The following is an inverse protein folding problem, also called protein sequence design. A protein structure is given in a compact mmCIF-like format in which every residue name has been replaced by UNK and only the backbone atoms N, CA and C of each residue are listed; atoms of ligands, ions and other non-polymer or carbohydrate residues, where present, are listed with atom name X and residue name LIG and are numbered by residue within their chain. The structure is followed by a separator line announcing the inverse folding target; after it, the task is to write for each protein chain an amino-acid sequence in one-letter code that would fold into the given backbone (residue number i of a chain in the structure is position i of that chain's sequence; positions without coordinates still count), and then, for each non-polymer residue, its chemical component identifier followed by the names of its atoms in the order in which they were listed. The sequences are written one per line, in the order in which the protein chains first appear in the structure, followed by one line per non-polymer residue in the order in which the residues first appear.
data_IF_968609083077
#
_entry.id   IF_968609083077
#
_cell.length_a   1.000
_cell.length_b   1.000
_cell.length_c   1.000
_cell.angle_alpha   90.00
_cell.angle_beta   90.00
_cell.angle_gamma   90.00
#
_symmetry.space_group_name_H-M   'P 1'
#
loop_
_entity.id
_entity.type
_entity.pdbx_description
1 polymer ?
#
# COMPACT_ATOMS: atom_id res chain seq x y z
N UNK A 1 -4.47 -6.58 5.44
CA UNK A 1 -3.08 -7.94 4.53
C UNK A 1 -4.37 -7.85 3.29
N UNK A 2 -3.62 -7.70 1.92
CA UNK A 2 -3.81 -7.69 0.74
C UNK A 2 -4.28 -9.20 0.34
N UNK A 3 -3.51 -10.02 0.78
CA UNK A 3 -3.82 -11.41 0.58
C UNK A 3 -5.09 -12.13 1.05
N UNK A 4 -5.41 -11.44 2.37
CA UNK A 4 -6.56 -12.33 2.59
C UNK A 4 -8.08 -11.73 2.54
N UNK A 5 -9.09 -12.17 1.94
CA UNK A 5 -10.02 -12.54 2.08
C UNK A 5 -10.30 -12.15 3.26
N UNK A 6 -11.38 -10.77 3.52
CA UNK A 6 -12.24 -10.56 4.64
C UNK A 6 -12.95 -11.21 4.86
N UNK A 7 -13.61 -11.35 5.60
CA UNK A 7 -14.97 -12.82 5.80
C UNK A 7 -16.00 -11.54 6.02
N UNK A 8 -16.92 -11.34 5.36
CA UNK A 8 -18.07 -10.40 5.46
C UNK A 8 -18.76 -11.50 6.10
N UNK A 9 -18.86 -11.18 7.55
CA UNK A 9 -20.16 -11.78 8.44
C UNK A 9 -21.45 -11.02 8.10
N UNK A 10 -21.63 -10.04 7.29
CA UNK A 10 -22.80 -8.94 7.75
C UNK A 10 -23.35 -9.88 6.33
N UNK A 11 -24.60 -10.71 6.69
CA UNK A 11 -25.22 -11.62 6.56
C UNK A 11 -26.85 -10.99 5.71
N UNK A 12 -27.07 -9.52 5.69
CA UNK A 12 -27.85 -8.54 5.96
C UNK A 12 -28.18 -8.05 4.45
N UNK A 13 -27.54 -8.39 3.34
CA UNK A 13 -27.27 -7.73 1.45
C UNK A 13 -27.71 -9.03 0.95
N UNK A 14 -28.85 -9.33 0.85
CA UNK A 14 -28.88 -10.44 -0.57
C UNK A 14 -28.73 -10.11 -1.98
N UNK A 15 -28.09 -9.29 -1.61
CA UNK A 15 -28.04 -8.37 -3.11
C UNK A 15 -26.75 -7.49 -3.34
N UNK A 16 -25.32 -7.89 -2.83
CA UNK A 16 -24.33 -7.53 -2.78
C UNK A 16 -22.93 -8.49 -3.42
N UNK A 17 -24.07 -9.11 -3.77
CA UNK A 17 -22.65 -9.79 -4.98
C UNK A 17 -22.32 -9.39 -6.30
N UNK A 18 -22.56 -8.18 -6.12
CA UNK A 18 -22.06 -7.46 -7.63
C UNK A 18 -20.49 -7.96 -8.00
N UNK A 19 -20.36 -8.57 -8.58
CA UNK A 19 -18.79 -8.60 -9.10
C UNK A 19 -17.86 -7.66 -8.69
N UNK A 20 -16.85 -7.87 -7.47
CA UNK A 20 -15.44 -6.82 -7.06
C UNK A 20 -14.72 -6.38 -8.45
N UNK A 21 -15.29 -5.41 -9.13
CA UNK A 21 -14.76 -4.94 -10.39
C UNK A 21 -13.57 -4.20 -9.79
N UNK A 22 -12.43 -4.64 -9.75
CA UNK A 22 -11.20 -3.82 -9.66
C UNK A 22 -11.30 -2.52 -10.43
N UNK A 23 -10.85 -1.13 -9.95
CA UNK A 23 -10.64 0.27 -10.53
C UNK A 23 -9.26 -0.69 -11.29
N UNK A 24 -8.62 -0.35 -12.59
CA UNK A 24 -7.47 -0.49 -12.88
C UNK A 24 -6.24 0.65 -12.02
N UNK A 25 -5.23 -0.01 -11.56
CA UNK A 25 -4.30 0.81 -11.06
C UNK A 25 -3.60 1.80 -11.39
N UNK A 26 -3.29 2.80 -11.04
CA UNK A 26 -2.38 3.87 -11.47
C UNK A 26 -0.37 3.46 -11.84
N UNK A 27 -0.27 3.77 -13.02
CA UNK A 27 1.31 3.56 -13.15
C UNK A 27 1.65 4.69 -13.32
N UNK A 28 3.13 4.49 -12.44
CA UNK A 28 3.34 6.12 -11.88
C UNK A 28 5.04 5.80 -12.82
N UNK A 29 4.89 6.84 -13.55
CA UNK A 29 6.73 7.20 -14.23
C UNK A 29 7.42 7.18 -13.06
N UNK A 30 8.88 6.99 -13.40
CA UNK A 30 10.05 7.01 -12.46
C UNK A 30 10.22 9.05 -11.82
N UNK A 31 9.56 9.92 -12.64
CA UNK A 31 9.92 11.02 -12.09
C UNK A 31 8.74 11.52 -11.53
N UNK A 32 7.43 11.01 -11.56
CA UNK A 32 6.21 11.06 -10.20
C UNK A 32 6.73 10.31 -9.65
N UNK A 33 7.20 8.58 -9.40
CA UNK A 33 7.59 8.18 -8.33
C UNK A 33 8.33 8.91 -7.31
N UNK A 34 9.49 9.74 -7.47
CA UNK A 34 10.38 10.96 -7.14
C UNK A 34 9.78 11.79 -6.91
N UNK A 35 8.78 12.62 -7.38
CA UNK A 35 7.79 13.73 -6.48
C UNK A 35 7.30 13.07 -5.38
N UNK A 36 6.79 12.18 -5.77
CA UNK A 36 5.77 11.46 -4.62
C UNK A 36 6.65 11.12 -3.50
N UNK A 37 7.46 10.79 -3.05
CA UNK A 37 8.49 10.12 -2.03
C UNK A 37 8.22 11.26 -0.93
N UNK A 38 8.28 10.60 0.36
CA UNK A 38 8.87 11.04 1.39
C UNK A 38 10.11 10.55 2.11
N UNK A 39 10.32 11.76 3.18
CA UNK A 39 11.57 11.21 4.07
C UNK A 39 11.77 9.82 4.40
N UNK A 40 10.68 9.32 5.22
CA UNK A 40 10.60 7.98 5.94
C UNK A 40 10.26 6.74 4.57
N UNK A 41 10.31 7.22 3.32
CA UNK A 41 10.27 6.20 2.03
C UNK A 41 11.53 6.14 1.07
N UNK A 42 11.27 5.04 0.05
CA UNK A 42 12.41 4.52 -0.35
C UNK A 42 11.68 4.25 -2.02
N UNK A 43 12.23 4.64 -3.21
CA UNK A 43 11.99 3.40 -4.07
C UNK A 43 12.68 2.99 -4.69
N UNK A 44 12.12 1.53 -5.00
CA UNK A 44 12.98 0.25 -5.35
C UNK A 44 13.02 0.09 -7.15
N UNK A 45 13.82 0.45 -7.27
CA UNK A 45 14.43 0.50 -9.15
C UNK A 45 15.32 -0.31 -9.37
N UNK A 46 14.20 -1.24 -10.33
CA UNK A 46 15.31 -2.22 -10.93
C UNK A 46 14.64 -2.52 -12.35
N UNK A 47 15.34 -3.26 -13.45
CA UNK A 47 15.20 -2.96 -15.06
C UNK A 47 13.79 -3.07 -14.91
N UNK A 48 13.07 -3.98 -14.64
CA UNK A 48 11.65 -4.52 -15.00
C UNK A 48 10.67 -3.98 -14.03
N UNK A 49 10.75 -3.14 -13.18
CA UNK A 49 10.04 -2.76 -12.48
C UNK A 49 10.12 -1.46 -11.29
N UNK A 50 8.82 -0.31 -10.97
CA UNK A 50 9.20 0.84 -10.32
C UNK A 50 8.10 0.02 -8.85
N UNK A 51 9.08 0.14 -7.57
CA UNK A 51 8.62 -0.18 -5.93
C UNK A 51 8.81 1.02 -5.10
N UNK A 52 7.45 1.20 -4.52
CA UNK A 52 7.44 2.47 -3.40
C UNK A 52 7.21 1.65 -2.09
N UNK A 53 8.30 1.57 -0.98
CA UNK A 53 8.11 1.40 0.10
C UNK A 53 8.56 2.31 0.95
N UNK A 54 7.93 1.50 2.02
CA UNK A 54 8.68 2.76 3.68
C UNK A 54 10.05 1.87 3.77
N UNK A 55 10.67 3.19 4.42
CA UNK A 55 12.44 2.58 5.10
C UNK A 55 12.45 1.44 6.03
N UNK A 56 11.59 1.92 6.79
CA UNK A 56 11.41 0.55 7.84
C UNK A 56 10.55 0.01 7.49
N UNK A 57 10.42 -1.56 6.76
CA UNK A 57 9.25 -2.38 6.83
C UNK A 57 8.17 -2.74 7.91
N UNK A 58 8.68 -2.83 8.77
CA UNK A 58 7.74 -3.11 10.50
C UNK A 58 7.52 -2.34 10.75
N UNK A 59 5.78 -2.32 10.60
CA UNK A 59 5.06 -1.52 11.46
C UNK A 59 5.28 -0.96 13.32
N UNK A 60 5.74 -2.42 13.76
CA UNK A 60 6.19 -1.46 15.31
C UNK A 60 7.09 -1.14 15.19
N UNK A 61 8.55 -1.33 14.94
CA UNK A 61 9.74 -0.69 14.38
C UNK A 61 9.95 0.99 14.14
N UNK A 62 8.78 1.10 12.94
CA UNK A 62 8.22 1.99 12.57
C UNK A 62 7.81 3.56 13.49
N UNK A 63 6.77 2.78 14.58
CA UNK A 63 6.15 3.56 15.74
C UNK A 63 7.23 4.11 16.43
N UNK A 64 7.85 2.65 17.21
CA UNK A 64 9.00 3.23 17.92
C UNK A 64 9.85 4.42 17.54
N UNK A 65 10.43 4.24 16.12
CA UNK A 65 11.10 5.02 15.49
C UNK A 65 10.54 6.38 15.79
N UNK A 66 9.23 6.78 15.25
CA UNK A 66 8.69 8.04 15.11
C UNK A 66 8.26 8.87 16.53
N UNK A 67 8.47 7.54 18.11
CA UNK A 67 7.78 8.17 19.26
C UNK A 67 9.13 8.62 19.76
N UNK A 68 10.20 7.84 19.19
CA UNK A 68 11.89 8.45 19.71
C UNK A 68 12.07 9.37 18.92
N UNK A 69 11.90 10.10 18.11
CA UNK A 69 11.73 11.31 17.14
C UNK A 69 10.80 12.44 17.91
N UNK A 70 9.63 12.23 18.79
CA UNK A 70 9.14 13.23 19.36
C UNK A 70 9.19 13.28 20.42
#
# INVERSE_FOLDING_TARGET
NVCKKKHVTNTRASGADEALKLTPPSILSLEQCLEFIQEDELLEVTPKSLRMRKKILNKEQRMKQMNKKK
#
